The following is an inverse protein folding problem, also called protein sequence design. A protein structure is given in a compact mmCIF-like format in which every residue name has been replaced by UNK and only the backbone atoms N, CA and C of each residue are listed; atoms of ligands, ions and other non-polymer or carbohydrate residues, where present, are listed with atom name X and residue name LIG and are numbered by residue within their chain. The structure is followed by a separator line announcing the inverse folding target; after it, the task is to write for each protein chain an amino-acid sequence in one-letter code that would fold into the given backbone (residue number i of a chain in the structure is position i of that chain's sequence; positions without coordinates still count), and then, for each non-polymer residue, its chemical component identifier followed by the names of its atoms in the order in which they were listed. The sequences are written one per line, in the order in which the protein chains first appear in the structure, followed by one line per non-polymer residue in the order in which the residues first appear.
data_IF_316229774248
#
_entry.id   IF_316229774248
#
_cell.length_a   1.000
_cell.length_b   1.000
_cell.length_c   1.000
_cell.angle_alpha   90.00
_cell.angle_beta   90.00
_cell.angle_gamma   90.00
#
_symmetry.space_group_name_H-M   'P 1'
#
loop_
_entity.id
_entity.type
_entity.pdbx_description
1 polymer ?
#
# COMPACT_ATOMS: atom_id res chain seq x y z
N UNK A 1 -7.27 9.08 18.78
CA UNK A 1 -8.05 10.20 18.46
C UNK A 1 -7.71 10.92 19.99
N UNK A 2 -8.53 10.32 20.85
CA UNK A 2 -8.56 10.48 22.49
C UNK A 2 -7.30 11.17 22.78
N UNK A 3 -6.55 9.98 23.32
CA UNK A 3 -5.32 10.02 23.84
C UNK A 3 -4.38 10.80 23.20
N UNK A 4 -4.35 10.92 22.00
CA UNK A 4 -3.15 12.69 21.10
C UNK A 4 -3.82 13.80 21.81
N UNK A 5 -5.15 13.77 21.92
CA UNK A 5 -5.48 15.52 22.06
C UNK A 5 -6.01 15.31 23.57
N UNK A 6 -5.81 14.55 24.94
CA UNK A 6 -5.88 14.27 25.76
C UNK A 6 -4.25 14.80 26.34
N UNK A 7 -3.52 14.83 25.49
CA UNK A 7 -1.82 14.60 25.71
C UNK A 7 -1.57 16.00 25.27
N UNK A 8 -2.13 17.33 24.89
CA UNK A 8 -1.97 18.42 24.11
C UNK A 8 -1.59 18.54 22.58
N UNK A 9 -1.66 16.96 21.83
CA UNK A 9 -1.68 16.83 20.44
C UNK A 9 -2.73 17.49 19.52
N UNK A 10 -2.31 17.63 18.44
CA UNK A 10 -3.41 18.86 17.86
C UNK A 10 -3.57 17.53 16.55
N UNK A 11 -4.60 18.16 15.98
CA UNK A 11 -5.46 17.50 14.43
C UNK A 11 -5.77 18.60 13.50
N UNK A 12 -4.76 18.62 12.29
CA UNK A 12 -5.00 19.62 11.60
C UNK A 12 -5.59 18.92 10.35
N UNK A 13 -7.17 19.17 10.03
CA UNK A 13 -7.78 18.30 8.74
C UNK A 13 -7.81 19.21 7.78
N UNK A 14 -7.90 18.60 6.29
CA UNK A 14 -7.43 19.34 5.58
C UNK A 14 -6.87 20.31 4.83
N UNK A 15 -5.56 19.74 5.64
CA UNK A 15 -4.36 20.53 5.83
C UNK A 15 -3.31 19.20 5.19
N UNK A 16 -3.17 19.85 3.54
CA UNK A 16 -2.46 18.96 2.89
C UNK A 16 -1.16 19.48 3.06
N UNK A 17 -0.06 18.72 3.30
CA UNK A 17 1.61 18.96 2.97
C UNK A 17 1.74 20.01 1.54
N UNK A 18 2.76 20.92 1.66
CA UNK A 18 2.76 21.17 -0.32
C UNK A 18 4.66 21.45 -0.10
N UNK A 19 4.83 21.93 1.42
CA UNK A 19 6.06 21.87 0.86
C UNK A 19 6.74 21.37 2.50
N UNK A 20 7.92 21.30 3.11
CA UNK A 20 8.81 21.16 4.24
C UNK A 20 10.62 21.15 3.60
N UNK A 21 10.81 22.15 4.91
CA UNK A 21 12.00 23.13 4.22
C UNK A 21 12.61 22.72 6.00
N UNK A 22 13.92 22.08 6.28
CA UNK A 22 15.44 21.82 6.69
C UNK A 22 15.46 22.73 6.90
N UNK A 23 15.87 23.72 8.31
CA UNK A 23 16.74 25.02 8.60
C UNK A 23 17.86 24.58 8.99
N UNK A 24 18.64 25.86 8.73
CA UNK A 24 20.29 25.76 9.36
C UNK A 24 20.37 25.35 10.82
N UNK A 25 19.16 25.28 12.16
CA UNK A 25 19.52 25.00 12.92
C UNK A 25 18.67 23.28 13.19
N UNK A 26 18.51 23.28 12.27
CA UNK A 26 18.18 21.37 12.49
C UNK A 26 16.33 21.52 12.49
N UNK A 27 16.14 22.43 12.39
CA UNK A 27 14.24 22.51 13.03
C UNK A 27 13.80 22.13 11.63
N UNK A 28 12.88 21.98 11.29
CA UNK A 28 11.76 21.65 10.24
C UNK A 28 10.44 23.09 10.27
N UNK A 29 10.66 23.77 8.78
CA UNK A 29 8.65 24.35 9.00
C UNK A 29 8.50 23.65 7.89
N UNK A 30 7.21 23.37 7.72
CA UNK A 30 5.73 22.22 6.41
C UNK A 30 4.95 23.40 6.62
N UNK A 31 4.43 23.39 5.51
CA UNK A 31 4.00 24.29 4.86
C UNK A 31 2.53 23.45 4.38
N UNK A 32 1.80 23.61 4.81
CA UNK A 32 0.21 23.10 3.77
C UNK A 32 -0.60 24.12 3.03
N UNK A 33 -1.41 23.55 2.49
CA UNK A 33 -2.00 23.94 1.09
C UNK A 33 -2.85 25.47 1.41
N UNK A 34 -3.18 26.04 2.79
CA UNK A 34 -3.88 27.16 2.69
C UNK A 34 -2.47 28.13 3.28
N UNK A 35 -1.33 28.01 3.09
CA UNK A 35 -0.21 28.42 3.61
C UNK A 35 0.35 29.03 5.04
N UNK A 36 -0.36 28.05 5.93
CA UNK A 36 0.11 27.75 7.72
C UNK A 36 1.18 27.25 7.33
N UNK A 37 2.32 27.82 7.93
CA UNK A 37 3.56 27.27 8.42
C UNK A 37 3.54 26.37 10.09
N UNK A 38 3.83 25.18 10.03
CA UNK A 38 3.97 24.50 11.29
C UNK A 38 5.17 24.03 11.30
N UNK A 39 6.26 24.76 12.42
CA UNK A 39 7.85 24.43 13.01
C UNK A 39 7.88 23.52 14.14
N UNK A 40 8.68 22.95 13.67
CA UNK A 40 9.07 21.78 14.46
C UNK A 40 10.22 21.33 13.87
N UNK A 41 11.02 20.37 15.83
CA UNK A 41 12.57 19.45 15.40
C UNK A 41 12.49 18.65 15.04
N UNK A 42 11.35 17.95 14.93
CA UNK A 42 11.08 16.70 14.39
C UNK A 42 10.08 16.58 14.02
N UNK A 43 10.59 16.00 12.40
CA UNK A 43 9.01 15.74 11.29
C UNK A 43 8.74 13.73 11.26
N UNK A 44 8.12 13.14 11.35
CA UNK A 44 7.28 12.01 11.24
C UNK A 44 6.88 11.78 9.90
N UNK A 45 7.26 11.60 8.85
CA UNK A 45 6.64 11.34 7.73
C UNK A 45 6.16 9.66 7.43
N UNK A 46 4.82 9.97 7.45
CA UNK A 46 3.52 8.88 7.63
C UNK A 46 2.69 9.10 6.35
N UNK A 47 2.75 9.41 5.31
CA UNK A 47 1.84 9.91 4.38
C UNK A 47 0.97 8.56 2.99
N UNK A 48 1.61 7.55 3.76
CA UNK A 48 1.57 6.47 2.89
C UNK A 48 2.25 6.03 1.69
N UNK A 49 2.25 5.12 0.55
CA UNK A 49 2.33 4.87 -0.63
C UNK A 49 2.07 5.52 -1.79
N UNK A 50 0.68 6.09 -1.81
CA UNK A 50 -0.25 6.68 -2.38
C UNK A 50 0.13 8.52 -2.67
N UNK A 51 0.62 8.98 -1.56
CA UNK A 51 1.47 10.68 -1.77
C UNK A 51 2.49 10.42 -2.58
N UNK A 52 2.36 10.46 -3.86
CA UNK A 52 3.10 10.76 -4.92
C UNK A 52 3.95 12.08 -5.12
N UNK A 53 2.80 13.34 -4.89
CA UNK A 53 3.50 14.50 -4.68
C UNK A 53 4.50 14.55 -3.46
N UNK A 54 4.50 14.13 -2.50
CA UNK A 54 5.23 14.12 -1.24
C UNK A 54 6.87 13.58 -1.81
N UNK A 55 6.90 12.04 -3.12
CA UNK A 55 7.74 11.98 -3.14
C UNK A 55 8.58 13.03 -4.52
N UNK A 56 7.51 13.36 -5.33
CA UNK A 56 8.00 14.06 -6.66
C UNK A 56 8.26 15.76 -5.75
N UNK A 57 8.26 15.93 -4.61
CA UNK A 57 9.13 17.06 -4.07
C UNK A 57 10.30 16.50 -3.11
N UNK A 58 10.61 15.80 -3.20
CA UNK A 58 11.67 15.21 -2.47
C UNK A 58 12.71 15.14 -3.35
N UNK A 59 12.39 15.00 -5.30
CA UNK A 59 12.89 15.21 -6.21
C UNK A 59 13.46 16.15 -6.15
N UNK A 60 12.51 17.24 -6.52
CA UNK A 60 13.02 18.51 -7.09
C UNK A 60 13.61 19.44 -5.86
N UNK A 61 13.10 18.84 -4.84
CA UNK A 61 14.46 19.64 -3.99
C UNK A 61 15.95 18.41 -3.44
N UNK A 62 15.99 17.75 -3.97
CA UNK A 62 17.76 16.95 -4.50
C UNK A 62 17.77 15.94 -3.15
N UNK A 63 16.75 15.99 -2.27
CA UNK A 63 16.42 14.79 -1.12
C UNK A 63 16.80 13.35 -1.66
N UNK A 64 17.38 13.21 -0.86
CA UNK A 64 18.04 11.45 -1.57
C UNK A 64 16.78 10.78 -1.23
N UNK A 65 16.34 10.09 -2.47
CA UNK A 65 15.29 9.16 -2.65
C UNK A 65 15.82 7.90 -3.85
N UNK A 66 15.69 6.95 -3.79
CA UNK A 66 15.59 5.76 -4.21
C UNK A 66 14.46 5.05 -4.59
N UNK A 67 14.61 4.35 -6.05
CA UNK A 67 13.88 3.45 -6.94
C UNK A 67 13.66 2.05 -5.95
N UNK A 68 12.13 1.45 -5.20
CA UNK A 68 12.29 0.67 -4.52
C UNK A 68 11.59 -0.65 -5.39
N UNK A 69 12.10 -1.67 -5.43
CA UNK A 69 11.21 -2.66 -6.31
C UNK A 69 9.78 -2.61 -5.44
N UNK A 70 8.65 -3.74 -5.82
CA UNK A 70 7.66 -3.50 -5.11
C UNK A 70 6.67 -5.25 -5.58
N UNK A 71 5.73 -5.59 -5.35
CA UNK A 71 5.30 -6.71 -5.92
C UNK A 71 4.01 -6.23 -6.45
N UNK A 72 4.01 -6.65 -7.94
CA UNK A 72 2.77 -6.07 -9.09
C UNK A 72 1.79 -7.82 -9.17
N UNK A 73 0.52 -7.18 -9.52
CA UNK A 73 0.09 -8.78 -9.79
C UNK A 73 -1.44 -8.35 -9.54
N UNK A 74 -1.99 -9.49 -9.96
CA UNK A 74 -3.59 -9.69 -9.92
C UNK A 74 -4.63 -10.01 -8.54
N UNK A 75 -5.74 -9.77 -8.18
CA UNK A 75 -6.57 -10.24 -7.27
C UNK A 75 -7.50 -11.23 -7.88
N UNK A 76 -6.97 -12.87 -7.41
CA UNK A 76 -8.12 -13.59 -7.57
C UNK A 76 -9.53 -13.69 -6.54
N UNK A 77 -10.45 -13.88 -7.07
CA UNK A 77 -11.61 -14.12 -5.91
C UNK A 77 -11.81 -16.00 -6.70
N UNK A 78 -12.43 -16.49 -5.42
CA UNK A 78 -12.98 -18.26 -5.94
C UNK A 78 -13.83 -18.01 -4.53
N UNK A 79 -14.95 -19.15 -4.45
CA UNK A 79 -15.93 -19.88 -3.91
C UNK A 79 -14.99 -20.32 -2.20
N UNK A 80 -15.06 -19.76 -1.44
CA UNK A 80 -15.11 -19.82 -0.07
C UNK A 80 -15.07 -22.04 0.22
N UNK A 81 -15.80 -22.33 -0.25
CA UNK A 81 -16.30 -23.61 0.00
C UNK A 81 -14.99 -24.29 -1.17
N UNK A 82 -14.55 -24.03 -1.77
CA UNK A 82 -13.22 -24.85 -2.63
C UNK A 82 -12.15 -24.67 -1.52
N UNK A 83 -11.97 -23.61 -1.31
CA UNK A 83 -10.80 -23.43 -0.25
C UNK A 83 -10.97 -24.41 0.68
N UNK A 84 -11.75 -24.46 1.65
CA UNK A 84 -12.30 -25.33 2.56
C UNK A 84 -12.12 -26.87 2.66
N UNK A 85 -12.75 -27.26 0.99
CA UNK A 85 -12.63 -28.62 0.57
C UNK A 85 -11.18 -28.96 0.37
N UNK A 86 -10.42 -28.08 -0.11
CA UNK A 86 -8.60 -27.96 -0.58
C UNK A 86 -8.01 -28.35 0.57
N UNK A 87 -8.62 -27.17 1.58
CA UNK A 87 -7.53 -27.38 3.01
C UNK A 87 -7.89 -28.33 3.78
N UNK A 88 -9.15 -28.78 3.92
CA UNK A 88 -9.74 -29.80 4.83
C UNK A 88 -10.06 -31.18 4.05
N UNK A 89 -9.11 -31.28 2.82
CA UNK A 89 -8.89 -32.35 2.07
C UNK A 89 -10.78 -33.13 1.88
N UNK A 90 -11.32 -32.36 2.06
CA UNK A 90 -13.34 -32.52 1.35
C UNK A 90 -13.61 -32.90 3.03
N UNK A 91 -12.90 -32.80 3.99
CA UNK A 91 -13.61 -33.27 5.68
C UNK A 91 -14.07 -31.90 6.49
N UNK A 92 -14.50 -30.76 5.56
CA UNK A 92 -14.87 -29.80 6.21
C UNK A 92 -16.57 -29.79 6.95
N UNK A 93 -16.26 -28.88 8.46
CA UNK A 93 -17.17 -29.25 8.90
C UNK A 93 -17.75 -27.60 9.74
N UNK A 94 -19.32 -27.37 9.98
CA UNK A 94 -19.43 -26.17 9.82
C UNK A 94 -18.86 -25.39 11.32
N UNK A 95 -18.35 -26.50 12.30
CA UNK A 95 -17.90 -25.56 13.42
C UNK A 95 -16.53 -25.38 13.07
N UNK A 96 -15.75 -25.62 12.30
CA UNK A 96 -13.88 -25.61 11.35
C UNK A 96 -14.29 -24.37 10.97
N UNK A 97 -13.04 -23.34 11.12
CA UNK A 97 -12.53 -22.14 11.19
C UNK A 97 -12.75 -22.28 9.48
N UNK A 98 -12.83 -20.95 9.06
CA UNK A 98 -12.91 -20.34 7.63
C UNK A 98 -11.27 -20.71 6.93
N UNK A 99 -11.50 -21.38 5.91
CA UNK A 99 -9.82 -21.96 5.66
C UNK A 99 -9.15 -20.66 4.84
N UNK A 100 -7.86 -20.58 5.08
CA UNK A 100 -6.94 -20.05 4.29
C UNK A 100 -5.85 -20.91 3.59
N UNK A 101 -5.34 -19.80 3.05
CA UNK A 101 -3.98 -19.97 2.07
C UNK A 101 -2.96 -19.31 1.94
N UNK A 102 -1.45 -19.63 1.75
CA UNK A 102 -0.28 -19.24 1.18
C UNK A 102 0.57 -19.71 0.66
N UNK A 103 0.68 -19.37 -0.81
CA UNK A 103 2.02 -20.31 -1.09
C UNK A 103 2.79 -19.06 -1.90
N UNK A 104 3.97 -19.79 -1.75
CA UNK A 104 5.40 -19.14 -2.85
C UNK A 104 6.22 -20.31 -3.70
N UNK A 105 6.50 -19.39 -4.60
CA UNK A 105 6.62 -20.65 -5.68
C UNK A 105 7.61 -19.58 -6.84
N UNK A 106 8.46 -20.21 -7.90
CA UNK A 106 9.39 -19.88 -8.55
C UNK A 106 8.89 -19.87 -10.31
N UNK A 107 8.53 -18.88 -10.34
CA UNK A 107 8.12 -19.08 -12.08
C UNK A 107 9.13 -18.11 -13.29
N UNK A 108 9.94 -19.00 -13.89
CA UNK A 108 10.67 -17.89 -15.15
C UNK A 108 11.87 -16.95 -14.29
N UNK A 109 12.24 -17.69 -13.24
CA UNK A 109 13.33 -17.05 -11.78
C UNK A 109 12.71 -15.91 -11.29
N UNK A 110 11.50 -15.83 -11.16
CA UNK A 110 11.05 -15.00 -10.56
C UNK A 110 10.11 -15.64 -9.18
N UNK A 111 9.87 -14.82 -8.02
CA UNK A 111 9.51 -15.05 -7.00
C UNK A 111 7.92 -14.91 -7.14
N UNK A 112 7.27 -15.60 -7.19
CA UNK A 112 5.54 -15.70 -7.57
C UNK A 112 5.06 -16.22 -6.20
N UNK A 113 3.71 -15.07 -5.58
CA UNK A 113 3.27 -15.53 -4.13
C UNK A 113 2.00 -15.04 -3.36
N UNK A 114 1.74 -15.61 -2.91
CA UNK A 114 0.03 -15.19 -2.31
C UNK A 114 0.32 -14.06 -1.41
N UNK A 115 -0.56 -13.07 -1.80
CA UNK A 115 -0.38 -12.09 -1.07
C UNK A 115 -1.63 -11.47 -0.07
N UNK A 116 -1.88 -11.20 0.67
CA UNK A 116 -3.34 -10.53 1.61
C UNK A 116 -4.17 -11.52 1.30
N UNK A 117 -4.48 -12.99 1.65
CA UNK A 117 -5.48 -13.70 1.36
C UNK A 117 -6.85 -13.32 2.49
N UNK A 118 -7.81 -13.14 1.94
CA UNK A 118 -8.75 -12.87 2.88
C UNK A 118 -9.86 -13.76 2.67
N UNK A 119 -10.28 -14.85 3.62
CA UNK A 119 -10.81 -16.25 3.68
C UNK A 119 -12.46 -15.67 4.35
N UNK A 120 -13.13 -16.06 3.67
CA UNK A 120 -14.47 -15.27 3.57
C UNK A 120 -14.58 -14.06 3.10
N UNK A 121 -13.60 -13.76 2.31
CA UNK A 121 -13.93 -11.73 2.34
C UNK A 121 -14.55 -11.37 0.69
N UNK A 122 -14.13 -10.40 0.59
CA UNK A 122 -14.63 -9.81 -1.12
C UNK A 122 -14.01 -8.76 -1.18
N UNK A 123 -14.08 -8.49 -2.25
CA UNK A 123 -12.73 -7.57 -3.35
C UNK A 123 -13.64 -6.27 -3.06
N UNK A 124 -12.71 -5.35 -2.34
CA UNK A 124 -13.39 -4.04 -2.53
C UNK A 124 -12.01 -3.21 -3.33
N UNK A 125 -12.75 -2.00 -4.19
CA UNK A 125 -11.56 -0.85 -4.58
C UNK A 125 -10.73 -0.36 -3.58
N UNK A 126 -9.66 0.11 -4.07
CA UNK A 126 -8.96 0.64 -3.23
C UNK A 126 -7.58 1.75 -4.07
N UNK A 127 -8.45 1.99 -5.58
CA UNK A 127 -8.06 3.36 -6.39
C UNK A 127 -7.99 4.50 -5.29
N UNK A 128 -6.87 4.93 -5.18
CA UNK A 128 -6.30 6.56 -4.87
C UNK A 128 -6.61 7.88 -5.91
N UNK A 129 -6.24 7.62 -6.64
CA UNK A 129 -6.44 8.31 -8.04
C UNK A 129 -7.69 7.68 -8.98
N UNK A 130 -7.86 9.34 -9.89
CA UNK A 130 -9.06 8.81 -11.00
C UNK A 130 -8.01 8.29 -11.81
N UNK A 131 -8.90 7.37 -12.57
CA UNK A 131 -8.44 6.39 -13.82
C UNK A 131 -7.88 5.42 -13.02
N UNK A 132 -7.24 4.83 -11.91
CA UNK A 132 -7.19 3.82 -11.64
C UNK A 132 -7.71 2.85 -11.20
N UNK A 133 -7.01 2.01 -11.41
CA UNK A 133 -7.71 0.39 -10.87
C UNK A 133 -6.78 -0.38 -10.09
N UNK A 134 -7.28 -0.23 -8.66
CA UNK A 134 -6.34 -1.06 -7.90
C UNK A 134 -7.36 -1.60 -6.46
N UNK A 135 -7.46 -3.24 -6.50
CA UNK A 135 -8.19 -3.81 -5.89
C UNK A 135 -7.88 -4.07 -4.35
N UNK A 136 -8.38 -4.52 -3.53
CA UNK A 136 -7.67 -4.93 -2.04
C UNK A 136 -8.73 -5.94 -1.82
N UNK A 137 -8.56 -6.60 -0.52
CA UNK A 137 -9.26 -7.83 -0.47
C UNK A 137 -10.07 -7.33 1.51
N UNK A 138 -10.90 -8.04 1.56
CA UNK A 138 -11.48 -7.77 3.09
C UNK A 138 -12.44 -8.86 3.56
N UNK A 139 -12.03 -9.36 4.71
CA UNK A 139 -12.73 -10.09 5.37
C UNK A 139 -13.23 -9.47 6.39
N UNK A 140 -14.70 -9.56 6.55
CA UNK A 140 -15.41 -9.12 8.28
C UNK A 140 -15.20 -10.40 9.40
N UNK A 141 -14.94 -9.94 10.30
CA UNK A 141 -14.64 -10.44 11.84
C UNK A 141 -15.04 -12.30 12.06
N UNK A 142 -16.35 -12.93 10.98
CA UNK A 142 -16.99 -13.98 11.20
C UNK A 142 -16.00 -14.40 10.02
N UNK A 143 -15.34 -13.64 8.87
CA UNK A 143 -14.79 -14.48 7.52
C UNK A 143 -16.09 -15.42 7.01
N UNK A 144 -17.52 -15.12 6.92
CA UNK A 144 -18.46 -15.94 6.41
C UNK A 144 -19.11 -15.78 5.29
N UNK A 145 -18.66 -14.52 4.24
CA UNK A 145 -19.08 -14.53 2.89
C UNK A 145 -18.73 -15.93 2.35
N UNK A 146 -19.49 -15.98 0.94
CA UNK A 146 -19.19 -16.81 0.45
C UNK A 146 -17.86 -16.73 -0.52
N UNK A 147 -17.40 -15.77 -0.76
CA UNK A 147 -15.99 -15.76 -1.22
C UNK A 147 -14.69 -15.55 -0.16
N UNK A 148 -14.32 -16.16 -1.00
CA UNK A 148 -12.34 -15.81 -0.95
C UNK A 148 -11.76 -14.63 -2.07
N UNK A 149 -10.51 -14.33 -1.18
CA UNK A 149 -9.80 -13.62 -2.88
C UNK A 149 -8.30 -13.54 -2.04
N UNK A 150 -7.37 -13.46 -2.74
CA UNK A 150 -5.94 -13.56 -2.73
C UNK A 150 -5.35 -12.61 -3.48
N UNK A 151 -4.51 -11.96 -3.34
CA UNK A 151 -3.30 -11.16 -4.42
C UNK A 151 -2.55 -12.30 -4.68
N UNK A 152 -2.15 -12.06 -6.14
CA UNK A 152 -1.49 -13.80 -6.74
C UNK A 152 -0.27 -11.93 -7.64
N UNK A 153 0.89 -11.72 -6.74
CA UNK A 153 1.88 -11.21 -7.26
C UNK A 153 3.19 -11.70 -7.43
N UNK A 154 4.06 -10.86 -8.11
CA UNK A 154 5.04 -11.15 -8.66
C UNK A 154 6.25 -9.95 -8.24
N UNK A 155 7.29 -10.23 -7.59
CA UNK A 155 8.65 -8.99 -7.38
C UNK A 155 8.79 -8.38 -9.02
N UNK A 156 8.70 -7.28 -8.84
CA UNK A 156 9.41 -5.96 -10.04
C UNK A 156 10.72 -5.42 -9.21
N UNK A 157 11.43 -4.95 -10.09
CA UNK A 157 12.72 -3.98 -9.86
C UNK A 157 12.88 -2.92 -10.62
N UNK A 158 13.29 -2.04 -10.73
CA UNK A 158 13.51 -0.83 -11.57
C UNK A 158 14.11 -1.49 -12.62
N UNK A 159 15.03 -2.45 -12.93
CA UNK A 159 15.63 -2.93 -13.85
C UNK A 159 15.05 -3.94 -15.03
N UNK A 160 13.64 -3.82 -14.08
CA UNK A 160 12.51 -4.69 -15.44
C UNK A 160 11.98 -3.56 -16.63
N UNK A 161 12.13 -2.56 -15.83
CA UNK A 161 11.34 -1.18 -16.53
C UNK A 161 12.20 -0.32 -17.36
N UNK A 162 13.66 -0.97 -18.31
CA UNK A 162 14.76 0.17 -18.47
C UNK A 162 13.99 1.42 -19.28
N UNK A 163 12.26 1.55 -19.86
CA UNK A 163 12.52 2.59 -20.68
C UNK A 163 11.91 4.00 -19.24
N UNK A 164 11.48 3.77 -18.25
CA UNK A 164 11.30 4.33 -17.24
C UNK A 164 13.14 4.68 -16.38
N UNK A 165 14.14 4.67 -16.66
CA UNK A 165 15.31 4.95 -16.12
C UNK A 165 15.27 6.35 -16.34
N UNK A 166 14.93 7.13 -17.30
CA UNK A 166 15.12 8.73 -17.52
C UNK A 166 14.39 8.93 -16.22
N UNK A 167 13.57 8.73 -15.81
CA UNK A 167 12.77 9.72 -14.37
C UNK A 167 13.84 9.59 -12.91
N UNK A 168 14.89 8.48 -12.88
CA UNK A 168 15.59 8.12 -12.06
C UNK A 168 15.09 7.65 -10.75
N UNK A 169 15.06 8.24 -9.65
CA UNK A 169 14.33 7.14 -8.41
C UNK A 169 13.04 7.58 -8.34
N UNK A 170 12.13 8.37 -9.31
CA UNK A 170 10.95 8.25 -9.75
C UNK A 170 10.27 7.06 -11.08
N UNK A 171 11.19 6.64 -11.16
CA UNK A 171 11.10 5.85 -12.15
C UNK A 171 9.51 4.54 -12.19
N UNK A 172 10.00 3.81 -10.90
CA UNK A 172 9.01 3.13 -10.75
C UNK A 172 7.14 3.72 -10.44
N UNK A 173 7.34 5.18 -9.99
CA UNK A 173 6.65 5.78 -9.71
C UNK A 173 5.61 6.03 -10.85
N UNK A 174 6.72 6.78 -11.64
CA UNK A 174 5.94 6.75 -13.08
C UNK A 174 5.17 5.65 -13.50
N UNK A 175 6.23 4.33 -13.59
CA UNK A 175 5.54 2.78 -14.30
C UNK A 175 4.04 3.18 -13.70
N UNK A 176 3.71 3.25 -12.39
CA UNK A 176 2.33 3.12 -11.59
C UNK A 176 1.58 4.23 -12.54
N UNK A 177 1.64 5.03 -12.96
CA UNK A 177 0.93 6.22 -13.13
C UNK A 177 0.30 5.95 -14.96
N UNK A 178 1.32 4.94 -15.63
CA UNK A 178 0.90 4.38 -16.97
C UNK A 178 0.21 3.76 -16.89
#
# INVERSE_FOLDING_TARGET
RKCIIEHGGEYHFDSRVTDIVKKGDGSFDVTVNDGTIYSSRKVILATGHSARDIYEMFDRKGWEIQAKGFALGVRVEHPQSLINKIQYHGKYQPFMPTAEYSFVTQVLDRGVFSFCMCPGGILVPAATAEGELVLNGMSNSQRNSKWANSGVVVQIEPEDFPEYAQYGPLALLQFQKD
#
